data_IF_716313113049
#
_entry.id   IF_716313113049
#
_cell.length_a   1.000
_cell.length_b   1.000
_cell.length_c   1.000
_cell.angle_alpha   90.00
_cell.angle_beta   90.00
_cell.angle_gamma   90.00
#
_symmetry.space_group_name_H-M   'P 1'
#
loop_
_entity.id
_entity.type
_entity.pdbx_description
1 polymer ?
#
# COMPACT_ATOMS: atom_id res chain seq x y z
N UNK A 1 13.99 5.67 -7.18
CA UNK A 1 13.80 4.24 -6.77
C UNK A 1 12.59 3.84 -7.85
N UNK A 2 13.01 3.08 -8.57
CA UNK A 2 11.92 1.80 -9.58
C UNK A 2 11.13 1.52 -8.58
N UNK A 3 9.95 1.08 -8.60
CA UNK A 3 9.22 0.06 -8.04
C UNK A 3 8.82 -1.68 -8.53
N UNK A 4 8.80 -1.94 -8.12
CA UNK A 4 7.90 -3.40 -8.75
C UNK A 4 7.06 -3.81 -9.05
N UNK A 5 6.25 -2.90 -8.02
CA UNK A 5 4.75 -2.76 -7.75
C UNK A 5 4.28 -1.45 -7.65
N UNK A 6 3.34 -0.92 -8.21
CA UNK A 6 2.52 0.58 -7.90
C UNK A 6 1.18 0.18 -7.35
N UNK A 7 0.46 1.10 -5.84
CA UNK A 7 -0.90 0.38 -5.68
C UNK A 7 -1.13 1.57 -4.85
N UNK A 8 -2.41 2.09 -5.04
CA UNK A 8 -3.31 2.95 -3.97
C UNK A 8 -3.26 2.83 -2.57
N UNK A 9 -2.99 3.35 -1.96
CA UNK A 9 -3.10 3.56 -0.59
C UNK A 9 -3.82 4.50 0.13
N UNK A 10 -5.01 3.93 0.92
CA UNK A 10 -6.46 4.66 1.09
C UNK A 10 -6.14 4.20 2.93
N UNK A 11 -7.00 5.22 3.63
CA UNK A 11 -7.46 5.10 5.29
C UNK A 11 -9.00 5.50 4.97
N UNK A 12 -9.35 4.47 5.46
CA UNK A 12 -11.36 4.26 5.91
C UNK A 12 -11.89 4.72 7.01
N UNK A 13 -10.72 5.54 8.27
CA UNK A 13 -10.47 5.62 9.14
C UNK A 13 -10.71 4.55 10.59
N UNK A 14 -10.59 2.99 9.71
CA UNK A 14 -10.79 2.33 10.79
C UNK A 14 -9.18 1.93 10.38
N UNK A 15 -8.72 1.27 8.94
CA UNK A 15 -7.87 0.42 8.30
C UNK A 15 -6.89 1.36 7.41
N UNK A 16 -5.44 0.97 7.38
CA UNK A 16 -4.90 1.48 5.96
C UNK A 16 -5.17 0.14 5.05
N UNK A 17 -5.41 0.47 3.56
CA UNK A 17 -5.86 -0.18 2.96
C UNK A 17 -5.25 -0.25 1.59
N UNK A 18 -4.34 -1.18 1.27
CA UNK A 18 -3.72 -1.01 -0.21
C UNK A 18 -4.66 -1.63 -1.61
N UNK A 19 -5.13 -0.69 -2.41
CA UNK A 19 -5.48 -1.17 -3.68
C UNK A 19 -4.68 -1.34 -5.18
N UNK A 20 -5.25 -2.51 -5.17
CA UNK A 20 -4.96 -3.08 -6.99
C UNK A 20 -5.75 -3.71 -7.73
N UNK A 21 -5.97 -3.30 -8.95
CA UNK A 21 -6.60 -4.41 -9.79
C UNK A 21 -7.18 -6.05 -9.40
N UNK A 22 -5.95 -6.60 -9.01
CA UNK A 22 -6.12 -7.95 -8.58
C UNK A 22 -5.56 -8.21 -7.10
N UNK A 23 -5.84 -7.13 -6.41
CA UNK A 23 -5.57 -7.78 -5.22
C UNK A 23 -5.50 -6.66 -4.11
N UNK A 24 -6.35 -6.81 -2.67
CA UNK A 24 -6.39 -6.00 -2.02
C UNK A 24 -6.17 -6.54 -0.65
N UNK A 25 -5.70 -5.56 0.41
CA UNK A 25 -4.65 -5.28 1.39
C UNK A 25 -4.93 -4.69 2.82
N UNK A 26 -5.50 -4.80 3.94
CA UNK A 26 -5.41 -4.15 4.91
C UNK A 26 -4.90 -4.39 6.49
N UNK A 27 -5.17 -3.16 6.90
CA UNK A 27 -4.10 -3.14 8.51
C UNK A 27 -4.55 -2.04 9.07
N UNK A 28 -5.19 -2.22 10.61
CA UNK A 28 -5.17 -1.15 11.34
C UNK A 28 -4.04 -0.53 11.61
N UNK A 29 -3.15 -1.08 11.54
CA UNK A 29 -1.61 -0.39 11.57
C UNK A 29 -0.63 -0.25 9.98
N UNK A 30 0.23 0.29 9.78
CA UNK A 30 0.97 0.09 8.39
C UNK A 30 1.72 -0.59 8.22
N UNK A 31 2.56 -1.65 9.58
CA UNK A 31 3.09 -2.83 9.88
C UNK A 31 2.05 -3.80 9.51
N UNK A 32 1.05 -3.87 9.88
CA UNK A 32 -0.30 -5.36 9.91
C UNK A 32 -0.18 -4.99 7.97
N UNK A 33 -0.65 -3.86 7.87
CA UNK A 33 -1.06 -4.11 6.19
C UNK A 33 0.11 -4.21 5.85
N UNK A 34 1.25 -4.15 6.05
CA UNK A 34 2.78 -4.69 5.53
C UNK A 34 3.30 -6.50 5.36
N UNK A 35 2.09 -6.72 6.48
CA UNK A 35 2.15 -8.25 6.81
C UNK A 35 1.08 -9.02 6.09
N UNK A 36 -0.16 -8.44 5.68
CA UNK A 36 -1.34 -8.60 5.18
C UNK A 36 -1.34 -8.45 3.55
N UNK A 37 -0.14 -7.72 3.37
CA UNK A 37 0.03 -7.59 1.73
C UNK A 37 1.03 -8.48 1.42
N UNK A 38 1.97 -8.61 2.31
CA UNK A 38 2.83 -9.57 1.98
C UNK A 38 2.57 -11.06 1.52
N UNK A 39 1.49 -11.23 2.86
CA UNK A 39 0.63 -13.12 2.77
C UNK A 39 -0.08 -12.86 1.48
N UNK A 40 -0.79 -11.60 0.91
CA UNK A 40 -1.44 -11.62 -0.47
C UNK A 40 -0.70 -12.12 -1.78
N UNK A 41 0.70 -11.27 -1.66
CA UNK A 41 2.04 -11.68 -2.42
C UNK A 41 2.02 -12.67 -2.66
N UNK A 42 2.71 -13.01 -1.88
CA UNK A 42 2.77 -14.79 -1.66
C UNK A 42 1.87 -15.95 -2.65
N UNK A 43 0.49 -15.60 -1.54
CA UNK A 43 -0.49 -16.15 -2.05
C UNK A 43 -0.78 -16.10 -4.01
N UNK A 44 -0.53 -15.02 -4.66
CA UNK A 44 -0.89 -14.34 -6.06
C UNK A 44 -0.09 -15.02 -6.89
N UNK A 45 1.67 -15.68 -5.91
CA UNK A 45 2.79 -16.48 -6.75
C UNK A 45 3.17 -15.30 -7.99
N UNK A 46 2.95 -13.99 -8.30
CA UNK A 46 3.55 -13.34 -9.25
C UNK A 46 5.03 -13.08 -9.35
N UNK A 47 5.61 -13.25 -7.71
CA UNK A 47 7.06 -13.35 -7.44
C UNK A 47 7.69 -14.24 -7.21
N UNK A 48 8.88 -14.92 -7.48
CA UNK A 48 9.65 -15.67 -6.91
C UNK A 48 9.48 -16.08 -5.24
N UNK A 49 9.72 -17.37 -4.73
CA UNK A 49 10.09 -17.46 -3.14
C UNK A 49 11.13 -16.60 -3.21
N UNK A 50 11.17 -15.90 -2.00
CA UNK A 50 12.57 -15.57 -1.35
C UNK A 50 13.11 -13.87 -2.41
N UNK A 51 11.76 -13.82 -2.83
CA UNK A 51 12.54 -12.68 -3.41
C UNK A 51 12.00 -11.08 -2.32
N UNK A 52 12.66 -10.14 -3.35
CA UNK A 52 12.37 -8.82 -2.53
C UNK A 52 11.58 -8.09 -3.27
N UNK A 53 10.44 -7.58 -3.20
CA UNK A 53 9.39 -6.61 -3.71
C UNK A 53 9.72 -5.37 -3.32
N UNK A 54 9.99 -4.46 -4.08
CA UNK A 54 9.42 -2.81 -3.78
C UNK A 54 8.24 -2.43 -4.46
N UNK A 55 7.60 -1.68 -2.97
CA UNK A 55 6.53 -1.62 -3.34
C UNK A 55 6.38 -0.29 -3.20
N UNK A 56 5.64 0.73 -4.53
CA UNK A 56 4.99 2.29 -3.79
C UNK A 56 3.69 2.25 -3.36
N UNK A 57 3.39 2.51 -2.53
CA UNK A 57 2.17 3.24 -2.34
C UNK A 57 1.77 4.63 -2.52
N UNK A 58 0.97 5.05 -3.52
CA UNK A 58 0.87 6.18 -3.57
C UNK A 58 -1.06 6.48 -3.03
N UNK A 59 -0.46 7.32 -1.81
CA UNK A 59 -2.10 8.24 -1.32
C UNK A 59 -2.84 8.64 -2.12
N UNK A 60 -4.40 8.02 -1.91
CA UNK A 60 -5.20 7.99 -2.38
C UNK A 60 -5.89 9.02 -2.20
N UNK A 61 -5.96 10.43 -2.09
CA UNK A 61 -6.60 12.01 -2.14
C UNK A 61 -7.87 11.73 -1.93
N UNK A 62 -8.54 11.07 -3.25
CA UNK A 62 -10.11 11.00 -3.07
C UNK A 62 -10.98 10.62 -1.83
N UNK A 63 -10.06 9.78 -0.93
CA UNK A 63 -10.33 9.63 0.55
C UNK A 63 -10.62 10.56 1.11
N UNK A 64 -10.11 12.15 1.28
CA UNK A 64 -10.25 12.92 1.88
C UNK A 64 -10.89 14.05 1.32
N UNK A 65 -11.77 14.99 2.12
CA UNK A 65 -12.52 16.10 1.39
C UNK A 65 -11.51 17.32 1.09
N UNK A 66 -12.19 17.80 -0.01
CA UNK A 66 -11.11 18.32 -1.16
C UNK A 66 -10.21 19.58 -0.17
N UNK A 67 -11.19 20.43 0.46
CA UNK A 67 -11.06 21.89 1.31
C UNK A 67 -9.65 21.61 2.69
N UNK A 68 -9.62 20.26 2.86
CA UNK A 68 -8.36 19.81 3.67
C UNK A 68 -6.90 19.32 2.89
N UNK A 69 -6.97 18.82 1.59
CA UNK A 69 -6.27 18.31 0.54
C UNK A 69 -5.13 20.15 0.27
N UNK A 70 -5.58 21.02 0.69
CA UNK A 70 -4.90 22.10 0.49
C UNK A 70 -3.42 22.24 1.16
N UNK A 71 -4.18 21.35 3.05
CA UNK A 71 -3.24 21.19 4.30
C UNK A 71 -1.97 20.23 3.64
N UNK A 72 -2.19 19.18 2.59
CA UNK A 72 -1.66 17.80 2.27
C UNK A 72 -0.28 17.65 2.34
N UNK A 73 0.67 18.54 2.40
CA UNK A 73 1.52 18.74 2.11
C UNK A 73 2.66 17.47 2.11
N UNK A 74 2.23 16.45 3.28
CA UNK A 74 2.94 15.37 3.81
C UNK A 74 2.25 14.05 3.77
N UNK A 75 0.72 13.93 3.07
CA UNK A 75 0.23 12.65 2.71
C UNK A 75 1.33 11.46 2.33
N UNK A 76 1.25 10.33 2.84
CA UNK A 76 2.14 9.39 2.76
C UNK A 76 2.45 8.58 1.50
N UNK A 77 3.02 9.19 0.25
CA UNK A 77 3.78 8.05 -0.85
C UNK A 77 4.83 7.43 0.25
N UNK A 78 4.62 6.23 -0.43
CA UNK A 78 5.89 5.98 1.00
C UNK A 78 6.42 4.28 -0.39
N UNK A 79 7.42 4.11 0.26
CA UNK A 79 7.97 3.19 -0.49
C UNK A 79 8.03 2.07 0.44
N UNK A 80 7.89 0.80 0.10
CA UNK A 80 8.24 -0.29 0.90
C UNK A 80 9.02 -1.46 0.67
N UNK A 81 9.61 -2.60 0.56
CA UNK A 81 10.77 -3.27 0.71
C UNK A 81 9.92 -4.16 1.78
N UNK A 82 9.04 -5.84 0.78
CA UNK A 82 8.66 -6.73 0.93
C UNK A 82 9.80 -7.80 1.12
N UNK A 83 9.86 -8.98 2.07
CA UNK A 83 10.45 -10.15 1.50
C UNK A 83 9.28 -11.08 1.19
N UNK A 84 8.67 -11.87 0.68
CA UNK A 84 8.36 -12.41 -0.30
C UNK A 84 8.83 -14.24 0.53
#
# INVERSE_FOLDING_TARGET
>A
MKADLEVSLIHDGTYWIVRHPTLEARGRTLSELDQDLTQRLREKGDFPASSQVTVFMGFDYDTIPTWIRQYAYHYFNRYVLLRL
#
